data_IF_143155254171
#
_entry.id   IF_143155254171
#
_cell.length_a   1.000
_cell.length_b   1.000
_cell.length_c   1.000
_cell.angle_alpha   90.00
_cell.angle_beta   90.00
_cell.angle_gamma   90.00
#
_symmetry.space_group_name_H-M   'P 1'
#
loop_
_entity.id
_entity.type
_entity.pdbx_description
1 polymer ?
#
# COMPACT_ATOMS: atom_id res chain seq x y z
N UNK A 1 19.37 -32.91 -9.97
CA UNK A 1 19.18 -31.58 -10.89
C UNK A 1 18.58 -30.96 -10.24
N UNK A 2 19.26 -29.63 -11.31
CA UNK A 2 18.92 -28.17 -11.02
C UNK A 2 17.48 -28.06 -10.45
N UNK A 3 17.60 -27.12 -9.00
CA UNK A 3 16.20 -27.09 -8.72
C UNK A 3 15.39 -26.28 -9.80
N UNK A 4 15.84 -25.54 -10.90
CA UNK A 4 15.27 -25.02 -12.14
C UNK A 4 14.40 -25.92 -12.91
N UNK A 5 15.03 -27.22 -13.08
CA UNK A 5 14.74 -28.24 -14.11
C UNK A 5 13.43 -28.82 -13.24
N UNK A 6 13.49 -29.02 -12.28
CA UNK A 6 12.21 -29.43 -11.44
C UNK A 6 10.95 -28.45 -11.56
N UNK A 7 11.19 -27.13 -11.22
CA UNK A 7 10.11 -26.29 -11.14
C UNK A 7 9.83 -26.38 -12.78
N UNK A 8 10.28 -26.28 -13.70
CA UNK A 8 9.90 -26.54 -15.23
C UNK A 8 8.83 -27.35 -15.67
N UNK A 9 9.59 -28.22 -14.91
CA UNK A 9 8.54 -29.34 -15.14
C UNK A 9 7.36 -29.32 -14.46
N UNK A 10 7.21 -29.06 -12.96
CA UNK A 10 5.81 -28.60 -12.33
C UNK A 10 5.07 -27.61 -13.28
N UNK A 11 5.78 -26.33 -13.70
CA UNK A 11 4.83 -25.89 -14.28
C UNK A 11 4.34 -26.10 -15.73
N UNK A 12 4.74 -26.77 -16.77
CA UNK A 12 4.32 -27.83 -17.39
C UNK A 12 3.50 -28.80 -16.94
N UNK A 13 3.66 -29.40 -16.28
CA UNK A 13 2.34 -30.28 -15.46
C UNK A 13 1.16 -29.79 -15.17
N UNK A 14 1.30 -28.52 -14.58
CA UNK A 14 0.27 -27.73 -14.25
C UNK A 14 -1.10 -27.74 -15.63
N UNK A 15 -0.56 -27.31 -16.47
CA UNK A 15 -0.86 -26.80 -17.92
C UNK A 15 -1.63 -25.73 -17.92
N UNK A 16 -0.84 -24.99 -17.07
CA UNK A 16 -1.43 -23.48 -16.92
C UNK A 16 -0.39 -22.23 -17.87
N UNK A 17 0.46 -23.50 -18.86
CA UNK A 17 1.52 -22.18 -19.24
C UNK A 17 1.38 -21.99 -20.74
N UNK A 18 0.38 -21.03 -20.89
CA UNK A 18 0.29 -20.10 -22.36
C UNK A 18 0.80 -19.10 -22.45
N UNK A 19 0.61 -18.33 -24.08
CA UNK A 19 1.44 -17.53 -24.32
C UNK A 19 0.20 -16.52 -24.33
N UNK A 20 -0.86 -17.00 -24.48
CA UNK A 20 -2.01 -15.85 -23.56
C UNK A 20 -1.96 -15.70 -22.44
N UNK A 21 -1.93 -16.39 -21.65
CA UNK A 21 -1.92 -16.29 -20.04
C UNK A 21 -0.82 -14.78 -19.71
N UNK A 22 -0.35 -14.26 -20.64
CA UNK A 22 0.05 -12.90 -20.29
C UNK A 22 -0.85 -11.39 -20.52
N UNK A 23 -2.17 -12.20 -21.62
CA UNK A 23 -3.12 -11.14 -21.68
C UNK A 23 -3.47 -10.34 -20.37
N UNK A 24 -3.85 -10.50 -19.49
CA UNK A 24 -4.28 -10.03 -18.47
C UNK A 24 -3.23 -8.54 -17.91
N UNK A 25 -1.87 -9.54 -17.28
CA UNK A 25 -1.08 -8.51 -17.56
C UNK A 25 -0.74 -7.57 -18.21
N UNK A 26 -1.01 -7.50 -19.82
CA UNK A 26 -0.59 -6.72 -20.79
C UNK A 26 -2.35 -5.92 -20.58
N UNK A 27 -2.75 -6.40 -20.55
CA UNK A 27 -4.18 -5.54 -20.42
C UNK A 27 -4.25 -4.13 -19.36
N UNK A 28 -3.35 -5.13 -17.67
CA UNK A 28 -3.23 -4.39 -16.68
C UNK A 28 -2.09 -2.71 -17.17
N UNK A 29 -0.91 -3.45 -17.74
CA UNK A 29 -0.18 -2.66 -17.44
C UNK A 29 -0.35 -1.48 -19.42
N UNK A 30 -1.01 -2.19 -20.28
CA UNK A 30 -1.68 -0.86 -21.20
C UNK A 30 -2.34 -0.30 -21.07
N UNK A 31 -3.34 -0.64 -19.93
CA UNK A 31 -4.78 0.62 -19.57
C UNK A 31 -3.67 1.36 -18.32
N UNK A 32 -2.85 0.94 -17.45
CA UNK A 32 -2.24 1.65 -16.37
C UNK A 32 -0.85 3.19 -17.07
N UNK A 33 -0.39 2.57 -18.30
CA UNK A 33 0.26 3.36 -19.47
C UNK A 33 -0.64 4.43 -19.95
N UNK A 34 -1.76 4.02 -20.15
CA UNK A 34 -2.78 5.24 -20.85
C UNK A 34 -3.53 6.02 -19.75
N UNK A 35 -3.23 5.84 -18.26
CA UNK A 35 -3.77 6.59 -17.06
C UNK A 35 -4.98 5.91 -17.20
N UNK A 36 -5.69 5.22 -17.10
CA UNK A 36 -7.19 4.59 -17.08
C UNK A 36 -7.75 4.55 -15.53
N UNK A 37 -8.32 4.63 -15.43
CA UNK A 37 -9.04 4.73 -13.67
C UNK A 37 -9.07 3.93 -13.70
N UNK A 38 -7.98 2.90 -12.12
CA UNK A 38 -7.73 2.27 -11.26
C UNK A 38 -8.62 1.25 -11.49
N UNK A 39 -9.94 1.38 -10.95
CA UNK A 39 -11.17 0.42 -10.91
C UNK A 39 -11.72 0.23 -11.96
N UNK A 40 -11.42 0.91 -13.68
CA UNK A 40 -11.89 0.27 -14.80
C UNK A 40 -10.88 -0.55 -14.96
N UNK A 41 -9.22 -0.30 -14.70
CA UNK A 41 -7.74 -1.03 -15.24
C UNK A 41 -8.43 -2.72 -14.45
N UNK A 42 -9.01 -2.62 -13.33
CA UNK A 42 -9.14 -3.77 -12.52
C UNK A 42 -10.03 -5.02 -13.01
N UNK A 43 -11.44 -4.14 -13.57
CA UNK A 43 -12.28 -4.97 -13.52
C UNK A 43 -12.21 -5.49 -15.16
N UNK A 44 -11.42 -4.73 -16.24
CA UNK A 44 -10.63 -5.41 -17.56
C UNK A 44 -9.69 -6.37 -17.45
N UNK A 45 -8.87 -6.68 -16.11
CA UNK A 45 -8.27 -7.56 -16.04
C UNK A 45 -9.11 -8.15 -15.46
N UNK A 46 -10.00 -8.53 -14.61
CA UNK A 46 -10.82 -9.19 -14.17
C UNK A 46 -11.40 -9.99 -15.29
N UNK A 47 -12.49 -9.38 -16.59
CA UNK A 47 -12.77 -9.61 -17.35
C UNK A 47 -12.13 -10.28 -18.08
N UNK A 48 -10.88 -9.86 -18.90
CA UNK A 48 -9.55 -11.12 -19.33
C UNK A 48 -9.17 -12.26 -18.94
N UNK A 49 -8.88 -12.21 -17.15
CA UNK A 49 -8.64 -13.36 -16.35
C UNK A 49 -9.55 -14.31 -16.77
N UNK A 50 -10.96 -13.76 -16.66
CA UNK A 50 -12.39 -14.63 -16.48
C UNK A 50 -12.35 -15.29 -18.17
N UNK A 51 -12.03 -14.48 -19.08
CA UNK A 51 -11.89 -14.80 -20.98
C UNK A 51 -11.08 -16.21 -20.69
N UNK A 52 -9.66 -15.89 -20.02
CA UNK A 52 -8.59 -16.96 -20.45
C UNK A 52 -9.48 -18.18 -19.11
N UNK A 53 -9.64 -18.23 -18.52
CA UNK A 53 -10.32 -19.14 -17.50
C UNK A 53 -11.06 -20.08 -17.96
N UNK A 54 -12.47 -19.27 -19.09
CA UNK A 54 -13.19 -20.28 -19.52
C UNK A 54 -12.38 -20.83 -20.98
N UNK A 55 -11.58 -20.30 -21.77
CA UNK A 55 -10.94 -20.74 -22.74
C UNK A 55 -10.38 -22.12 -22.65
N UNK A 56 -9.51 -22.39 -21.40
CA UNK A 56 -8.69 -23.33 -20.65
C UNK A 56 -9.54 -24.18 -19.91
N UNK A 57 -10.55 -23.63 -19.20
CA UNK A 57 -11.03 -24.41 -18.46
C UNK A 57 -12.76 -24.23 -18.31
N UNK A 58 -13.66 -25.15 -17.84
CA UNK A 58 -15.16 -24.88 -17.69
C UNK A 58 -15.75 -24.85 -16.08
N UNK A 59 -15.15 -24.10 -14.95
CA UNK A 59 -15.34 -24.36 -13.97
C UNK A 59 -16.66 -23.64 -14.05
N UNK A 60 -17.52 -24.39 -12.98
CA UNK A 60 -18.98 -24.07 -12.84
C UNK A 60 -19.47 -22.94 -11.88
N UNK A 61 -20.04 -21.80 -11.40
CA UNK A 61 -20.15 -20.94 -11.29
C UNK A 61 -19.97 -20.71 -9.60
N UNK A 62 -20.21 -22.02 -9.27
CA UNK A 62 -19.58 -22.32 -7.61
C UNK A 62 -18.49 -22.24 -7.13
N UNK A 63 -17.47 -23.12 -8.38
CA UNK A 63 -16.29 -22.58 -8.09
C UNK A 63 -15.37 -21.44 -8.91
N UNK A 64 -15.81 -20.83 -9.49
CA UNK A 64 -15.59 -19.55 -9.92
C UNK A 64 -15.47 -18.80 -8.92
N UNK A 65 -16.95 -18.64 -8.18
CA UNK A 65 -16.82 -18.30 -6.82
C UNK A 65 -16.31 -18.66 -5.59
N UNK A 66 -15.77 -19.84 -5.10
CA UNK A 66 -15.09 -20.25 -4.66
C UNK A 66 -13.57 -20.32 -4.82
N UNK A 67 -12.76 -20.28 -6.29
CA UNK A 67 -11.30 -19.46 -6.55
C UNK A 67 -11.48 -18.01 -6.45
N UNK A 68 -12.34 -17.28 -6.69
CA UNK A 68 -12.45 -15.81 -5.99
C UNK A 68 -12.91 -15.45 -4.47
N UNK A 69 -13.32 -16.55 -4.09
CA UNK A 69 -13.41 -16.52 -2.32
C UNK A 69 -12.16 -16.74 -1.87
N UNK A 70 -11.68 -18.13 -1.53
CA UNK A 70 -10.59 -18.62 -1.25
C UNK A 70 -9.59 -18.55 -2.13
N UNK A 71 -9.67 -18.62 -3.16
CA UNK A 71 -8.23 -18.68 -3.91
C UNK A 71 -8.10 -19.87 -4.71
N UNK A 72 -7.40 -19.85 -5.66
CA UNK A 72 -7.56 -21.42 -6.91
C UNK A 72 -6.66 -22.22 -5.95
N UNK A 73 -6.81 -23.12 -6.16
CA UNK A 73 -5.87 -24.07 -5.70
C UNK A 73 -5.56 -25.57 -6.93
N UNK A 74 -4.54 -25.93 -7.18
CA UNK A 74 -4.63 -26.77 -8.08
C UNK A 74 -5.14 -28.44 -7.78
N UNK A 75 -5.41 -29.34 -8.30
CA UNK A 75 -6.12 -30.57 -8.08
C UNK A 75 -4.96 -30.98 -7.10
N UNK A 76 -5.62 -31.75 -6.14
CA UNK A 76 -4.74 -32.65 -5.28
C UNK A 76 -4.07 -33.78 -5.99
N UNK A 77 -4.32 -34.26 -7.10
CA UNK A 77 -3.46 -35.31 -7.76
C UNK A 77 -2.32 -34.45 -8.62
N UNK A 78 -2.42 -33.83 -8.81
CA UNK A 78 -1.12 -32.81 -9.18
C UNK A 78 0.13 -32.32 -8.17
N UNK A 79 1.04 -33.23 -7.87
CA UNK A 79 2.39 -32.44 -6.90
C UNK A 79 3.17 -31.39 -7.63
N UNK A 80 2.56 -30.59 -7.96
CA UNK A 80 3.36 -29.53 -8.38
C UNK A 80 4.21 -28.70 -7.28
N UNK A 81 4.36 -29.36 -5.95
CA UNK A 81 5.17 -28.71 -4.83
C UNK A 81 5.39 -26.94 -4.83
N UNK A 82 6.21 -25.96 -4.96
CA UNK A 82 6.79 -24.84 -4.54
C UNK A 82 5.85 -24.15 -5.75
N UNK A 83 5.83 -24.80 -6.69
CA UNK A 83 5.02 -23.97 -8.09
C UNK A 83 3.38 -23.97 -7.13
N UNK A 84 2.73 -25.36 -6.87
CA UNK A 84 1.61 -25.70 -6.56
C UNK A 84 1.43 -24.37 -4.72
N UNK A 85 2.03 -23.98 -4.05
CA UNK A 85 2.05 -22.97 -3.62
C UNK A 85 2.31 -21.67 -3.98
N UNK A 86 2.56 -21.51 -5.35
CA UNK A 86 3.19 -19.88 -6.19
C UNK A 86 1.80 -19.86 -6.69
N UNK A 87 1.12 -20.80 -7.35
CA UNK A 87 -0.70 -20.98 -7.68
C UNK A 87 -1.44 -20.17 -6.63
N UNK A 88 -1.11 -21.01 -5.54
CA UNK A 88 -2.65 -21.20 -4.81
C UNK A 88 -2.00 -19.63 -3.74
N UNK A 89 -2.41 -18.14 -3.93
CA UNK A 89 -1.92 -17.06 -2.78
C UNK A 89 -3.38 -16.78 -2.29
N UNK A 90 -4.80 -17.91 -1.73
CA UNK A 90 -5.72 -17.42 -1.72
C UNK A 90 -6.38 -16.10 -2.00
N UNK A 91 -7.67 -16.09 -1.96
CA UNK A 91 -8.48 -15.08 -2.10
C UNK A 91 -9.08 -14.06 -1.48
N UNK A 92 -10.00 -13.47 -1.35
CA UNK A 92 -10.62 -12.56 -0.63
C UNK A 92 -10.93 -12.64 0.70
N UNK A 93 -10.39 -14.10 0.87
CA UNK A 93 -11.45 -14.63 2.29
C UNK A 93 -9.92 -13.92 3.22
N UNK A 94 -8.65 -14.86 2.29
CA UNK A 94 -7.03 -14.20 3.53
C UNK A 94 -6.81 -13.19 3.87
N UNK A 95 -7.56 -12.05 3.29
CA UNK A 95 -7.34 -10.91 3.23
C UNK A 95 -8.72 -10.31 4.36
N UNK A 96 -9.30 -11.20 4.93
CA UNK A 96 -10.40 -10.70 6.43
C UNK A 96 -9.74 -10.37 6.95
N UNK A 97 -8.86 -10.26 7.70
CA UNK A 97 -8.23 -10.02 8.43
C UNK A 97 -7.93 -8.44 8.49
N UNK A 98 -7.07 -7.86 7.28
CA UNK A 98 -6.70 -6.84 6.61
C UNK A 98 -7.93 -5.72 6.46
N UNK A 99 -8.63 -6.32 6.16
CA UNK A 99 -10.35 -6.08 6.23
C UNK A 99 -10.44 -5.32 6.97
N UNK A 100 -10.49 -5.75 8.19
CA UNK A 100 -11.25 -6.05 9.61
C UNK A 100 -10.54 -4.34 10.08
N UNK A 101 -9.17 -4.92 9.92
CA UNK A 101 -8.00 -3.60 10.51
C UNK A 101 -8.66 -2.29 9.62
N UNK A 102 -8.48 -2.21 8.14
CA UNK A 102 -8.96 -1.52 7.63
C UNK A 102 -10.17 -0.76 8.26
N UNK A 103 -11.40 -1.42 8.18
CA UNK A 103 -12.79 -0.66 8.70
C UNK A 103 -12.40 -0.20 9.62
N UNK A 104 -11.95 -0.90 10.96
CA UNK A 104 -11.38 -0.15 12.25
C UNK A 104 -11.10 0.60 12.41
N UNK A 105 -9.67 0.79 11.76
CA UNK A 105 -8.62 2.18 11.79
C UNK A 105 -9.54 3.43 11.02
N UNK A 106 -10.19 3.01 10.10
CA UNK A 106 -10.82 4.00 9.08
C UNK A 106 -12.45 4.69 10.21
N UNK A 107 -12.76 3.59 10.65
CA UNK A 107 -13.78 4.30 11.82
C UNK A 107 -13.12 5.25 12.52
N UNK A 108 -11.98 4.69 13.42
CA UNK A 108 -11.55 4.87 14.49
C UNK A 108 -10.78 6.82 13.91
N UNK A 109 -10.22 6.38 12.72
CA UNK A 109 -9.97 8.16 12.18
C UNK A 109 -11.11 9.27 12.30
N UNK A 110 -12.28 8.35 11.69
CA UNK A 110 -13.24 9.21 11.19
C UNK A 110 -13.81 9.66 12.45
N UNK A 111 -13.94 9.08 13.42
CA UNK A 111 -14.13 9.69 14.88
C UNK A 111 -13.38 10.46 15.27
N UNK A 112 -12.21 10.43 15.37
CA UNK A 112 -11.42 11.16 15.81
C UNK A 112 -11.35 13.07 14.92
N UNK A 113 -11.62 12.42 13.72
CA UNK A 113 -11.67 13.57 12.84
C UNK A 113 -13.27 14.08 13.29
N UNK A 114 -14.30 13.35 13.50
CA UNK A 114 -16.00 13.94 13.56
C UNK A 114 -15.88 14.75 15.16
N UNK A 115 -14.93 14.19 16.13
CA UNK A 115 -14.87 14.84 17.43
C UNK A 115 -13.86 15.98 17.27
N UNK A 116 -13.45 16.41 16.70
CA UNK A 116 -12.19 17.74 16.48
C UNK A 116 -10.99 17.50 16.95
N UNK A 117 -10.54 16.50 17.39
CA UNK A 117 -9.17 15.80 18.17
C UNK A 117 -7.85 16.11 17.78
N UNK A 118 -8.15 16.00 16.49
CA UNK A 118 -6.81 16.05 15.72
C UNK A 118 -6.78 17.71 15.01
N UNK A 119 -7.87 18.70 14.87
CA UNK A 119 -7.94 20.04 14.16
C UNK A 119 -7.46 20.43 15.81
N UNK A 120 -7.56 19.86 17.04
CA UNK A 120 -7.57 20.92 18.41
C UNK A 120 -6.13 20.21 18.76
N UNK A 121 -5.32 19.52 18.20
CA UNK A 121 -3.46 18.62 18.68
C UNK A 121 -2.78 20.20 18.03
N UNK A 122 -3.69 21.05 16.76
CA UNK A 122 -2.89 21.09 15.71
C UNK A 122 -2.81 22.49 16.33
N UNK A 123 -4.12 22.99 16.47
CA UNK A 123 -4.16 24.67 16.84
C UNK A 123 -3.38 24.61 17.85
N UNK A 124 -2.68 23.78 18.62
CA UNK A 124 -2.39 23.92 20.18
C UNK A 124 -0.60 24.32 19.89
N UNK A 125 -0.03 23.34 18.79
CA UNK A 125 1.08 23.61 18.66
C UNK A 125 1.39 24.76 17.14
N UNK A 126 0.19 25.32 16.60
CA UNK A 126 0.50 26.21 15.33
C UNK A 126 1.53 27.59 15.54
N UNK A 127 1.43 28.14 16.98
CA UNK A 127 1.81 28.94 16.94
C UNK A 127 3.30 28.63 17.35
N UNK A 128 4.17 28.10 17.70
CA UNK A 128 5.17 26.96 17.81
C UNK A 128 5.91 26.98 16.14
N UNK A 129 5.56 26.49 14.98
CA UNK A 129 5.05 26.35 14.04
C UNK A 129 6.24 27.54 13.25
N UNK A 130 7.14 28.13 13.58
CA UNK A 130 7.87 29.79 12.89
C UNK A 130 8.40 29.27 11.74
N UNK A 131 9.09 28.34 11.44
CA UNK A 131 10.38 28.09 10.54
C UNK A 131 9.74 26.42 9.72
N UNK A 132 10.35 26.65 8.65
CA UNK A 132 9.92 25.63 7.75
C UNK A 132 10.38 23.96 8.20
N UNK A 133 11.71 24.26 9.09
CA UNK A 133 11.89 22.86 9.61
C UNK A 133 11.01 22.32 10.27
N UNK A 134 10.72 23.43 11.53
CA UNK A 134 9.53 23.11 12.61
C UNK A 134 8.09 22.58 11.93
N UNK A 135 7.67 23.12 10.97
CA UNK A 135 6.58 22.87 10.24
C UNK A 135 6.55 21.25 9.58
N UNK A 136 8.03 21.07 8.85
CA UNK A 136 8.42 20.11 8.09
C UNK A 136 8.15 18.67 9.21
N UNK A 137 8.99 18.85 10.06
CA UNK A 137 9.09 17.94 11.32
C UNK A 137 7.61 17.49 12.07
N UNK A 138 7.22 18.89 12.33
CA UNK A 138 5.78 18.54 13.39
C UNK A 138 4.66 17.58 11.61
N UNK A 139 4.71 18.22 10.60
CA UNK A 139 3.98 17.70 9.71
C UNK A 139 4.48 16.21 9.67
N UNK A 140 5.30 15.76 9.31
CA UNK A 140 5.68 14.12 9.71
C UNK A 140 5.69 13.21 11.14
N UNK A 141 6.05 14.22 11.95
CA UNK A 141 5.88 13.49 13.39
C UNK A 141 4.41 13.26 13.32
N UNK A 142 3.55 14.33 12.81
CA UNK A 142 1.96 14.03 13.39
C UNK A 142 1.91 12.48 12.13
N UNK A 143 2.25 12.82 11.15
CA UNK A 143 1.66 11.52 10.15
C UNK A 143 2.56 10.31 10.70
N UNK A 144 3.49 10.26 11.02
CA UNK A 144 4.54 9.11 11.88
C UNK A 144 3.20 8.60 12.70
N UNK A 145 2.63 9.66 13.90
CA UNK A 145 2.07 9.30 14.88
C UNK A 145 0.84 8.64 14.82
N UNK A 146 -0.20 9.17 13.77
CA UNK A 146 -1.34 8.38 13.36
C UNK A 146 -1.06 7.36 12.46
N UNK A 147 0.16 6.97 11.74
CA UNK A 147 0.46 5.74 11.86
C UNK A 147 0.70 4.89 13.02
N UNK A 148 1.64 4.96 13.38
CA UNK A 148 1.79 4.27 14.52
C UNK A 148 0.48 3.49 15.56
N UNK A 149 -0.49 5.13 15.97
CA UNK A 149 -1.82 4.94 16.86
C UNK A 149 -2.62 4.58 15.99
N UNK A 150 -2.77 4.43 14.88
CA UNK A 150 -4.22 4.35 14.13
C UNK A 150 -3.92 3.00 13.34
N UNK A 151 -2.84 2.94 12.84
CA UNK A 151 -2.45 1.58 11.52
C UNK A 151 -3.10 2.49 10.26
N UNK A 152 -3.56 3.44 10.12
CA UNK A 152 -3.90 3.76 8.69
C UNK A 152 -3.34 4.87 7.74
N UNK A 153 -2.87 4.18 6.67
CA UNK A 153 -2.15 5.32 5.95
C UNK A 153 -2.91 6.41 5.41
N UNK A 154 -4.25 6.03 4.85
CA UNK A 154 -4.97 7.30 4.33
C UNK A 154 -5.06 8.54 5.01
N UNK A 155 -5.90 7.86 6.23
CA UNK A 155 -6.02 8.74 6.89
C UNK A 155 -4.63 9.61 7.82
N UNK A 156 -3.59 9.07 8.02
CA UNK A 156 -2.41 9.70 8.06
C UNK A 156 -1.95 10.79 7.25
N UNK A 157 -2.27 10.72 5.97
CA UNK A 157 -1.85 11.48 4.89
C UNK A 157 -3.36 12.72 4.65
N UNK A 158 -4.07 11.95 4.59
CA UNK A 158 -5.29 12.92 4.67
C UNK A 158 -5.39 14.16 6.17
N UNK A 159 -5.49 13.65 6.89
CA UNK A 159 -4.89 14.96 8.84
C UNK A 159 -4.33 15.24 8.47
N UNK A 160 -3.10 14.79 8.16
CA UNK A 160 -1.26 15.68 8.57
C UNK A 160 -1.44 17.17 7.35
N UNK A 161 -2.16 16.39 5.99
CA UNK A 161 -2.03 16.81 4.92
C UNK A 161 -2.98 18.43 4.89
N UNK A 162 -4.13 18.16 5.67
CA UNK A 162 -5.94 18.94 5.41
C UNK A 162 -4.87 19.91 6.47
N UNK A 163 -4.69 19.66 7.97
CA UNK A 163 -3.68 19.68 9.07
C UNK A 163 -2.69 21.14 9.11
N UNK A 164 -2.01 20.61 8.09
CA UNK A 164 -0.43 21.70 8.00
C UNK A 164 -0.83 22.56 6.94
N UNK A 165 -1.55 22.32 5.70
CA UNK A 165 -1.86 23.28 4.84
C UNK A 165 -1.62 24.62 5.02
N UNK A 166 -2.82 25.11 5.81
CA UNK A 166 -2.47 26.34 6.24
C UNK A 166 -1.11 26.83 7.17
N UNK A 167 -0.20 26.00 7.83
CA UNK A 167 1.11 26.50 8.58
C UNK A 167 2.07 26.52 7.57
N UNK A 168 1.96 25.77 5.85
CA UNK A 168 2.63 25.87 5.33
C UNK A 168 2.43 27.06 4.34
N UNK A 169 1.37 27.28 3.81
CA UNK A 169 0.89 28.44 3.32
C UNK A 169 1.62 29.80 4.14
N UNK A 170 1.05 29.68 5.37
CA UNK A 170 1.56 30.89 6.09
C UNK A 170 2.88 31.44 5.84
N UNK A 171 4.05 29.99 6.07
CA UNK A 171 5.59 30.07 5.81
C UNK A 171 6.13 30.32 4.37
N UNK A 172 4.98 30.44 3.46
CA UNK A 172 5.30 30.88 2.10
C UNK A 172 6.21 29.50 1.80
N UNK A 173 5.75 28.69 1.62
CA UNK A 173 6.22 27.25 1.00
C UNK A 173 5.33 26.74 0.33
N UNK A 174 6.04 26.16 -0.97
CA UNK A 174 5.35 25.38 -1.97
C UNK A 174 4.71 24.26 -1.32
N UNK A 175 3.41 23.89 -1.80
CA UNK A 175 2.52 22.32 -1.18
C UNK A 175 3.44 20.92 -1.77
N UNK A 176 4.09 21.31 -2.57
CA UNK A 176 5.14 20.29 -2.77
C UNK A 176 5.22 19.48 -1.26
N UNK A 177 6.17 20.50 -0.56
CA UNK A 177 7.05 20.46 0.36
C UNK A 177 6.05 19.55 1.47
N UNK A 178 4.93 19.87 1.74
CA UNK A 178 3.90 19.05 2.25
C UNK A 178 3.51 17.85 1.95
N UNK A 179 3.22 18.10 0.20
CA UNK A 179 2.87 16.69 0.21
C UNK A 179 4.21 15.66 -0.48
N UNK A 180 5.71 15.96 -0.50
CA UNK A 180 6.62 15.01 -0.09
C UNK A 180 6.60 14.60 1.64
N UNK A 181 6.22 15.58 2.46
CA UNK A 181 6.53 15.34 3.66
C UNK A 181 5.22 14.54 3.96
N UNK A 182 4.34 14.47 3.65
CA UNK A 182 3.40 13.78 4.33
C UNK A 182 3.43 11.87 3.28
N UNK A 183 4.03 12.22 2.25
CA UNK A 183 4.82 10.90 1.45
C UNK A 183 5.65 10.17 2.62
N UNK A 184 6.60 10.97 2.40
CA UNK A 184 7.16 10.00 3.34
C UNK A 184 7.30 9.71 5.04
N UNK A 185 6.11 10.35 5.60
CA UNK A 185 6.26 10.12 6.87
C UNK A 185 5.04 9.05 6.54
N UNK A 186 4.32 9.12 6.22
CA UNK A 186 2.64 9.01 6.10
C UNK A 186 2.98 7.37 5.29
N UNK A 187 2.89 7.49 4.25
CA UNK A 187 2.74 6.65 3.04
C UNK A 187 4.03 5.38 3.17
N UNK A 188 5.44 5.76 3.64
CA UNK A 188 6.46 4.81 3.44
C UNK A 188 6.51 4.17 4.34
N UNK A 189 6.67 5.10 5.78
CA UNK A 189 6.30 4.70 6.94
C UNK A 189 5.48 3.42 7.67
N UNK A 190 4.63 3.57 6.73
CA UNK A 190 3.03 2.45 7.25
C UNK A 190 3.20 0.92 7.06
N UNK A 191 4.23 0.39 6.40
CA UNK A 191 4.46 -0.81 6.34
C UNK A 191 5.91 -1.04 7.79
N UNK A 192 6.18 -0.15 8.31
CA UNK A 192 6.87 -0.55 9.40
C UNK A 192 6.76 -0.75 10.91
N UNK A 193 4.81 -0.25 10.49
CA UNK A 193 4.06 -0.51 11.63
C UNK A 193 3.41 -1.87 11.82
N UNK A 194 3.78 -2.52 13.08
CA UNK A 194 3.27 -4.26 13.37
C UNK A 194 1.47 -4.37 12.89
N UNK A 195 0.76 -3.38 13.18
CA UNK A 195 -0.71 -3.52 13.33
C UNK A 195 -0.96 -2.92 11.98
N UNK A 196 -0.34 -2.20 11.25
CA UNK A 196 -1.11 -1.58 10.02
C UNK A 196 -1.08 -2.23 9.31
N UNK A 197 -2.51 -2.01 8.27
CA UNK A 197 -3.24 -2.49 7.01
C UNK A 197 -1.68 -2.97 6.19
N UNK A 198 -0.42 -2.59 5.64
CA UNK A 198 0.23 -2.50 4.74
C UNK A 198 1.55 -3.24 5.74
N UNK A 199 1.98 -3.48 6.73
CA UNK A 199 2.02 -3.86 7.60
C UNK A 199 2.04 -5.70 8.06
N UNK A 200 0.28 -5.55 8.48
CA UNK A 200 0.22 -6.92 8.50
C UNK A 200 -0.29 -7.39 6.74
N UNK A 201 -0.53 -7.08 5.57
CA UNK A 201 -0.43 -7.62 4.37
C UNK A 201 1.02 -8.04 4.13
N UNK A 202 2.08 -7.21 4.56
CA UNK A 202 3.31 -8.13 4.31
C UNK A 202 3.90 -8.76 5.32
N UNK A 203 3.54 -8.94 6.09
CA UNK A 203 4.03 -9.63 7.27
C UNK A 203 3.32 -10.94 6.96
N UNK A 204 1.93 -11.42 6.62
CA UNK A 204 1.34 -12.25 5.69
C UNK A 204 1.47 -12.64 4.69
N UNK A 205 1.95 -11.77 4.27
CA UNK A 205 2.27 -12.39 2.40
C UNK A 205 3.81 -13.34 2.80
N UNK A 206 4.77 -12.70 3.22
CA UNK A 206 6.25 -13.02 3.32
C UNK A 206 6.51 -13.48 3.94
N UNK A 207 5.40 -13.98 5.13
CA UNK A 207 5.77 -15.28 6.43
C UNK A 207 6.67 -14.84 7.27
N UNK A 208 7.20 -13.63 7.76
CA UNK A 208 8.21 -12.72 8.15
C UNK A 208 7.33 -11.60 9.24
N UNK A 209 7.20 -12.13 10.05
CA UNK A 209 6.58 -10.64 11.74
C UNK A 209 7.23 -9.20 10.80
N UNK A 210 6.63 -8.18 10.95
CA UNK A 210 6.72 -6.04 10.75
C UNK A 210 8.58 -6.26 11.54
N UNK A 211 8.88 -6.57 12.77
CA UNK A 211 10.05 -6.30 13.32
C UNK A 211 11.25 -7.03 12.60
N UNK A 212 11.41 -7.87 12.40
CA UNK A 212 11.95 -9.05 11.75
C UNK A 212 12.43 -8.58 10.39
N UNK A 213 11.64 -7.87 9.82
CA UNK A 213 11.81 -7.35 8.06
C UNK A 213 12.42 -5.45 8.47
N UNK A 214 11.81 -5.19 9.12
CA UNK A 214 11.72 -3.31 9.31
C UNK A 214 13.57 -3.11 9.57
N UNK A 215 14.63 -3.47 10.21
CA UNK A 215 15.95 -3.30 10.00
C UNK A 215 16.72 -3.76 8.39
N UNK A 216 15.65 -4.30 7.12
CA UNK A 216 15.89 -4.35 6.24
C UNK A 216 15.46 -3.32 5.25
N UNK A 217 13.84 -2.74 5.69
CA UNK A 217 13.16 -1.83 4.90
C UNK A 217 14.01 -0.10 5.36
N UNK A 218 15.19 -0.41 4.76
CA UNK A 218 16.35 0.47 4.76
C UNK A 218 15.16 1.72 4.09
N UNK A 219 14.58 1.97 2.79
CA UNK A 219 14.31 3.13 1.58
C UNK A 219 13.28 4.01 3.06
N UNK A 220 12.44 2.77 3.84
CA UNK A 220 11.23 3.57 4.94
C UNK A 220 11.54 4.68 5.77
N UNK A 221 12.38 4.22 6.57
CA UNK A 221 12.88 5.13 7.36
C UNK A 221 14.05 5.96 7.02
N UNK A 222 15.08 5.52 6.07
CA UNK A 222 15.89 6.61 5.45
C UNK A 222 14.79 7.79 4.82
N UNK A 223 14.05 7.38 4.16
CA UNK A 223 13.01 8.42 3.63
C UNK A 223 12.42 9.47 4.71
N UNK A 224 12.26 9.11 6.13
CA UNK A 224 11.94 9.63 6.78
C UNK A 224 12.81 11.06 7.32
N UNK A 225 14.02 9.61 7.78
CA UNK A 225 15.36 10.72 8.60
C UNK A 225 15.90 11.52 7.34
N UNK A 226 15.79 11.76 6.19
CA UNK A 226 16.29 12.62 5.28
C UNK A 226 14.98 13.84 4.66
N UNK A 227 14.20 12.93 5.06
CA UNK A 227 12.82 14.84 4.89
C UNK A 227 13.19 15.43 6.00
N UNK A 228 13.10 14.93 7.54
CA UNK A 228 13.32 15.63 8.71
C UNK A 228 14.78 16.66 8.52
N UNK A 229 15.83 16.27 8.08
CA UNK A 229 16.91 16.72 7.59
C UNK A 229 17.18 17.30 6.98
N UNK A 230 16.44 17.15 5.51
CA UNK A 230 16.36 18.28 4.63
C UNK A 230 15.46 19.62 5.47
N UNK A 231 14.46 19.64 6.06
CA UNK A 231 13.37 20.39 6.60
C UNK A 231 14.26 21.16 7.41
N UNK A 232 14.99 21.02 8.04
CA UNK A 232 16.64 21.49 9.19
C UNK A 232 17.47 22.03 8.13
N UNK A 233 17.92 21.65 7.16
CA UNK A 233 18.82 21.95 6.55
C UNK A 233 18.42 23.27 5.65
N UNK A 234 17.33 22.85 5.30
CA UNK A 234 16.42 24.08 3.77
C UNK A 234 17.03 23.46 2.66
N UNK A 235 18.16 22.60 2.11
CA UNK A 235 17.95 21.79 1.51
C UNK A 235 16.81 21.20 0.34
N UNK A 236 16.65 21.42 -0.96
CA UNK A 236 15.76 20.97 -1.45
C UNK A 236 14.36 21.67 -0.81
N UNK A 237 14.44 22.58 -0.33
CA UNK A 237 12.70 23.11 0.15
C UNK A 237 12.51 24.27 -0.85
N UNK A 238 11.01 23.96 -1.77
CA UNK A 238 10.56 25.21 -2.25
C UNK A 238 9.76 26.15 -1.83
N UNK A 239 10.00 27.60 -1.94
CA UNK A 239 9.76 28.37 -1.69
C UNK A 239 7.80 29.03 -2.79
N UNK A 240 7.16 29.54 -2.39
CA UNK A 240 6.02 30.04 -3.55
C UNK A 240 6.77 31.30 -3.99
N UNK A 241 6.91 31.31 -5.33
CA UNK A 241 7.49 32.63 -5.88
C UNK A 241 6.52 33.85 -5.45
N UNK A 242 7.38 34.92 -5.19
CA UNK A 242 6.75 36.30 -5.02
C UNK A 242 6.24 36.69 -6.79
N UNK A 243 4.74 36.62 -6.41
CA UNK A 243 4.22 37.39 -7.66
C UNK A 243 4.84 38.87 -7.01
#
# INVERSE_FOLDING_TARGET
MSQVTVLQGQLIESGLVHGYAVLPFVVLVGLAVFRVNAIYTIICTIVAALIITYLHSSPSFGQLGGYLFAGYAPAESLELGEVGGMLSRGGVQSMFFTQAIVILALSLGGLLTALGILPALLSGIKDTLTTSGRAIFAAAMSALSINVLIGEQYLSILLSGTAFRPTFERLNLHPKNLSRTIEDAGTVINPLVPWSVCGVFISQALGVPVLDYLPYAFFCYLSLLLTILFGFTGITISRLKSQ
#
